data_IF_827359302257
#
_entry.id   IF_827359302257
#
_cell.length_a   1.000
_cell.length_b   1.000
_cell.length_c   1.000
_cell.angle_alpha   90.00
_cell.angle_beta   90.00
_cell.angle_gamma   90.00
#
_symmetry.space_group_name_H-M   'P 1'
#
loop_
_entity.id
_entity.type
_entity.pdbx_description
1 polymer ?
#
# COMPACT_ATOMS: atom_id res chain seq x y z
N UNK A 1 -40.86 -7.97 9.69
CA UNK A 1 -39.97 -8.70 9.83
C UNK A 1 -39.01 -7.32 9.56
N UNK A 2 -37.96 -7.09 10.68
CA UNK A 2 -36.95 -6.01 10.08
C UNK A 2 -36.00 -6.41 9.20
N UNK A 3 -35.69 -6.22 8.05
CA UNK A 3 -34.84 -6.55 7.07
C UNK A 3 -33.66 -5.95 7.82
N UNK A 4 -32.81 -6.92 8.06
CA UNK A 4 -31.23 -6.74 7.94
C UNK A 4 -30.74 -6.73 7.06
N UNK A 5 -30.51 -4.84 6.23
CA UNK A 5 -29.48 -4.55 4.99
C UNK A 5 -28.34 -5.40 5.23
N UNK A 6 -27.75 -5.48 6.34
CA UNK A 6 -26.40 -6.11 6.18
C UNK A 6 -25.86 -7.29 5.63
N UNK A 7 -27.27 -8.34 5.97
CA UNK A 7 -26.87 -9.54 5.64
C UNK A 7 -27.68 -10.09 4.33
N UNK A 8 -28.31 -9.37 3.98
CA UNK A 8 -28.34 -8.95 2.22
C UNK A 8 -27.47 -8.68 1.61
N UNK A 9 -26.14 -7.81 1.87
CA UNK A 9 -25.57 -7.51 1.33
C UNK A 9 -23.88 -8.12 1.74
N UNK A 10 -24.01 -9.26 2.95
CA UNK A 10 -22.95 -10.27 3.29
C UNK A 10 -23.38 -11.18 2.67
N UNK A 11 -24.65 -11.44 2.28
CA UNK A 11 -24.34 -12.25 1.06
C UNK A 11 -24.54 -12.38 -0.25
N UNK A 12 -23.89 -10.58 -0.84
CA UNK A 12 -23.68 -10.78 -2.29
C UNK A 12 -22.10 -10.13 -2.10
N UNK A 13 -21.17 -9.55 -0.83
CA UNK A 13 -20.20 -9.56 -0.62
C UNK A 13 -19.66 -11.00 -0.23
N UNK A 14 -19.38 -11.92 -0.52
CA UNK A 14 -19.37 -13.39 -0.48
C UNK A 14 -17.87 -13.68 -0.43
N UNK A 15 -17.58 -15.20 0.04
CA UNK A 15 -16.15 -15.66 -0.37
C UNK A 15 -15.77 -15.67 -1.20
N UNK A 16 -16.58 -15.74 -2.64
CA UNK A 16 -16.03 -15.37 -4.04
C UNK A 16 -15.24 -13.79 -4.24
N UNK A 17 -16.18 -12.70 -3.88
CA UNK A 17 -15.64 -11.53 -3.91
C UNK A 17 -14.32 -11.32 -3.13
N UNK A 18 -13.96 -12.11 -1.71
CA UNK A 18 -13.09 -11.56 -1.11
C UNK A 18 -12.17 -12.02 -1.63
N UNK A 19 -12.15 -13.75 -2.52
CA UNK A 19 -10.86 -13.52 -3.33
C UNK A 19 -10.37 -13.25 -4.21
N UNK A 20 -11.33 -12.79 -5.41
CA UNK A 20 -11.18 -11.77 -6.53
C UNK A 20 -10.57 -10.89 -6.04
N UNK A 21 -10.96 -10.19 -4.91
CA UNK A 21 -10.53 -8.89 -4.27
C UNK A 21 -9.23 -8.63 -3.88
N UNK A 22 -8.93 -10.07 -3.31
CA UNK A 22 -7.47 -10.30 -2.45
C UNK A 22 -6.54 -10.57 -3.96
N UNK A 23 -6.71 -11.61 -4.85
CA UNK A 23 -6.25 -11.38 -6.21
C UNK A 23 -5.74 -10.42 -7.06
N UNK A 24 -6.83 -9.12 -7.21
CA UNK A 24 -6.79 -8.08 -7.72
C UNK A 24 -6.03 -7.18 -7.39
N UNK A 25 -6.13 -7.04 -5.95
CA UNK A 25 -5.21 -5.86 -4.71
C UNK A 25 -4.29 -6.44 -4.28
N UNK A 26 -3.39 -7.65 -4.86
CA UNK A 26 -2.24 -7.84 -3.98
C UNK A 26 -2.59 -8.08 -2.57
N UNK A 27 -3.53 -8.21 -2.08
CA UNK A 27 -3.94 -8.28 -0.11
C UNK A 27 -4.29 -10.06 0.39
N UNK A 28 -4.30 -10.05 1.80
CA UNK A 28 -4.46 -11.27 2.31
C UNK A 28 -6.44 -11.53 2.18
N UNK A 29 -6.62 -12.46 1.83
CA UNK A 29 -8.44 -12.74 1.86
C UNK A 29 -8.38 -12.33 3.07
N UNK A 30 -7.70 -12.31 4.55
CA UNK A 30 -7.72 -12.38 5.84
C UNK A 30 -8.27 -10.33 6.15
N UNK A 31 -7.10 -9.78 5.30
CA UNK A 31 -7.20 -8.79 5.09
C UNK A 31 -8.48 -7.86 4.99
N UNK A 32 -8.64 -8.41 3.21
CA UNK A 32 -10.15 -8.10 2.71
C UNK A 32 -11.38 -8.32 3.29
N UNK A 33 -11.41 -9.38 3.83
CA UNK A 33 -12.59 -9.85 5.08
C UNK A 33 -12.82 -9.09 6.14
N UNK A 34 -11.17 -8.34 6.60
CA UNK A 34 -11.71 -7.53 7.69
C UNK A 34 -11.76 -6.16 7.27
N UNK A 35 -11.17 -5.58 6.29
CA UNK A 35 -11.66 -4.64 5.22
C UNK A 35 -13.15 -4.17 5.54
N UNK A 36 -13.52 -5.11 4.81
CA UNK A 36 -15.01 -5.32 4.14
C UNK A 36 -16.01 -5.23 5.62
N UNK A 37 -15.58 -6.08 6.59
CA UNK A 37 -16.03 -5.92 7.55
C UNK A 37 -15.94 -4.64 8.79
N UNK A 38 -14.92 -3.95 8.62
CA UNK A 38 -14.80 -2.46 8.70
C UNK A 38 -15.17 -1.52 7.90
N UNK A 39 -15.55 -1.66 6.76
CA UNK A 39 -15.98 -0.93 5.66
C UNK A 39 -17.66 -1.05 6.17
N UNK A 40 -18.18 -1.87 5.72
CA UNK A 40 -19.88 -1.67 5.60
C UNK A 40 -20.47 -1.01 6.89
N UNK A 41 -20.66 -1.02 7.96
CA UNK A 41 -21.18 -0.42 9.16
C UNK A 41 -20.46 0.93 8.66
N UNK A 42 -19.49 1.48 8.44
CA UNK A 42 -19.33 3.10 7.93
C UNK A 42 -20.02 3.38 6.88
N UNK A 43 -20.00 2.80 5.84
CA UNK A 43 -20.62 3.05 4.31
C UNK A 43 -22.54 2.99 4.50
N UNK A 44 -22.96 2.15 5.56
CA UNK A 44 -24.71 1.86 5.49
C UNK A 44 -24.89 3.12 6.57
N UNK A 45 -24.00 3.16 7.77
CA UNK A 45 -23.81 4.57 8.45
C UNK A 45 -23.81 5.66 7.95
N UNK A 46 -22.89 5.97 6.95
CA UNK A 46 -22.76 7.00 6.24
C UNK A 46 -23.73 7.46 5.28
N UNK A 47 -24.51 7.01 4.84
CA UNK A 47 -25.55 6.84 3.64
C UNK A 47 -26.61 7.02 4.96
N UNK A 48 -26.77 6.57 5.95
CA UNK A 48 -27.98 6.90 6.82
C UNK A 48 -28.01 8.20 6.92
N UNK A 49 -26.46 8.50 7.75
CA UNK A 49 -26.49 9.86 8.11
C UNK A 49 -26.96 10.84 7.49
N UNK A 50 -27.07 10.73 6.44
CA UNK A 50 -26.90 12.07 4.73
C UNK A 50 -28.58 11.05 3.97
N UNK A 51 -29.61 10.79 4.95
CA UNK A 51 -30.80 9.67 4.50
C UNK A 51 -31.59 11.20 4.16
N UNK A 52 -31.16 12.29 4.17
CA UNK A 52 -32.15 13.21 3.79
C UNK A 52 -31.47 14.31 2.35
N UNK A 53 -30.56 13.63 2.20
CA UNK A 53 -29.52 14.25 1.20
C UNK A 53 -30.05 13.70 -0.06
N UNK A 54 -30.36 14.92 -1.20
CA UNK A 54 -31.07 14.15 -2.08
C UNK A 54 -29.81 13.53 -3.02
N UNK A 55 -28.70 14.11 -3.32
CA UNK A 55 -28.08 13.53 -4.36
C UNK A 55 -27.61 11.67 -3.51
N UNK A 56 -27.45 11.95 -2.13
CA UNK A 56 -27.47 10.14 -1.80
C UNK A 56 -28.70 9.46 -2.09
N UNK A 57 -30.17 9.81 -1.97
CA UNK A 57 -31.35 9.69 -2.81
C UNK A 57 -31.19 8.99 -4.04
N UNK A 58 -31.04 9.97 -4.84
CA UNK A 58 -30.56 10.04 -6.14
C UNK A 58 -29.74 8.73 -6.30
N UNK A 59 -28.39 8.50 -5.75
CA UNK A 59 -27.26 7.51 -6.26
C UNK A 59 -28.05 6.03 -5.89
N UNK A 60 -29.11 6.15 -4.74
CA UNK A 60 -29.61 4.80 -4.29
C UNK A 60 -30.66 4.27 -5.37
N UNK A 61 -31.18 5.36 -5.25
CA UNK A 61 -32.77 5.30 -6.89
C UNK A 61 -32.27 5.07 -8.56
N UNK A 62 -31.27 5.24 -8.62
CA UNK A 62 -30.47 5.08 -9.91
C UNK A 62 -29.81 4.10 -10.36
N UNK A 63 -28.98 3.14 -9.05
CA UNK A 63 -27.99 2.34 -8.76
C UNK A 63 -28.75 0.93 -9.46
N UNK A 64 -29.83 0.88 -8.87
CA UNK A 64 -31.06 -0.30 -10.02
C UNK A 64 -30.58 0.02 -11.43
N UNK A 65 -31.25 1.13 -11.86
CA UNK A 65 -31.44 1.53 -13.19
C UNK A 65 -30.44 0.75 -14.03
N UNK A 66 -29.42 1.40 -13.58
CA UNK A 66 -28.31 1.51 -14.06
C UNK A 66 -27.06 0.10 -14.53
N UNK A 67 -27.64 -1.48 -13.57
CA UNK A 67 -27.04 -2.28 -13.33
C UNK A 67 -26.07 -2.12 -12.80
N UNK A 68 -25.46 -1.47 -11.62
CA UNK A 68 -24.26 -0.98 -11.09
C UNK A 68 -23.81 -2.07 -10.48
N UNK A 69 -24.35 -3.15 -9.89
CA UNK A 69 -23.78 -4.62 -9.61
C UNK A 69 -23.05 -5.40 -10.31
N UNK A 70 -23.27 -5.01 -11.89
CA UNK A 70 -22.00 -5.63 -12.87
C UNK A 70 -21.02 -5.03 -13.23
N UNK A 71 -21.30 -3.45 -13.25
CA UNK A 71 -20.23 -2.63 -13.55
C UNK A 71 -19.06 -3.00 -12.09
N UNK A 72 -19.39 -2.67 -10.60
CA UNK A 72 -19.12 -2.42 -9.89
C UNK A 72 -18.32 -3.46 -9.53
N UNK A 73 -18.22 -4.90 -10.33
CA UNK A 73 -17.19 -5.80 -10.10
C UNK A 73 -15.83 -6.06 -10.88
N UNK A 74 -15.84 -4.98 -11.99
CA UNK A 74 -14.76 -4.06 -12.72
C UNK A 74 -13.90 -2.90 -11.62
N UNK A 75 -13.06 -3.40 -11.00
CA UNK A 75 -12.26 -2.42 -10.23
C UNK A 75 -11.43 -1.38 -11.02
N UNK A 76 -10.87 -1.41 -12.24
CA UNK A 76 -10.75 -0.50 -12.96
C UNK A 76 -11.57 0.76 -13.29
N UNK A 77 -13.03 0.29 -13.10
CA UNK A 77 -13.98 1.48 -13.73
C UNK A 77 -14.08 1.99 -12.55
N UNK A 78 -13.19 3.41 -12.12
CA UNK A 78 -12.94 4.66 -11.50
C UNK A 78 -14.92 5.52 -11.18
N UNK A 79 -15.56 4.40 -10.76
CA UNK A 79 -16.82 5.11 -10.88
C UNK A 79 -17.27 6.60 -10.34
N UNK A 80 -17.51 7.56 -11.59
CA UNK A 80 -17.46 9.20 -10.71
C UNK A 80 -18.68 9.21 -9.98
N UNK A 81 -19.72 8.62 -10.25
CA UNK A 81 -21.16 8.56 -9.25
C UNK A 81 -20.38 7.90 -8.00
N UNK A 82 -20.07 6.78 -7.59
CA UNK A 82 -19.27 6.49 -6.43
C UNK A 82 -18.41 7.23 -5.85
N UNK A 83 -17.60 7.90 -6.12
CA UNK A 83 -16.44 8.88 -5.50
C UNK A 83 -17.46 10.19 -5.39
N UNK A 84 -18.36 10.64 -6.58
CA UNK A 84 -19.17 11.93 -5.39
C UNK A 84 -20.18 11.85 -4.75
N UNK A 85 -20.39 10.74 -4.35
CA UNK A 85 -21.63 9.81 -3.32
C UNK A 85 -20.45 9.99 -1.85
N UNK A 86 -19.51 9.46 -1.95
CA UNK A 86 -18.03 9.07 -1.42
C UNK A 86 -17.74 10.34 -0.65
N UNK A 87 -17.54 11.19 -1.71
CA UNK A 87 -17.55 13.05 -1.62
C UNK A 87 -18.56 13.43 -0.64
N UNK A 88 -19.79 13.41 -1.25
CA UNK A 88 -20.95 14.05 -0.09
C UNK A 88 -21.35 13.19 0.75
N UNK A 89 -20.97 12.16 1.42
CA UNK A 89 -21.13 11.57 2.37
C UNK A 89 -20.27 11.74 3.42
N UNK A 90 -18.83 11.90 3.33
CA UNK A 90 -17.65 12.02 4.37
C UNK A 90 -16.80 13.26 4.17
N UNK A 91 -17.32 14.08 3.11
CA UNK A 91 -15.96 14.95 2.51
C UNK A 91 -14.69 14.60 3.01
N UNK A 92 -13.91 16.02 3.82
CA UNK A 92 -12.86 15.66 4.12
C UNK A 92 -12.87 14.73 5.07
N UNK A 93 -13.29 13.98 5.59
CA UNK A 93 -12.67 12.77 6.55
C UNK A 93 -12.72 11.08 5.57
N UNK A 94 -12.71 11.32 4.15
CA UNK A 94 -12.86 10.18 3.58
C UNK A 94 -11.12 9.53 3.56
N UNK A 95 -10.01 10.49 3.36
CA UNK A 95 -8.94 10.10 3.98
C UNK A 95 -8.85 9.20 4.93
N UNK A 96 -8.87 9.60 6.65
CA UNK A 96 -9.01 9.48 7.68
C UNK A 96 -9.68 8.04 7.84
N UNK A 97 -10.87 7.66 6.87
CA UNK A 97 -11.55 6.97 7.03
C UNK A 97 -10.52 5.21 6.19
N UNK A 98 -10.25 5.85 4.84
CA UNK A 98 -9.27 5.24 3.99
C UNK A 98 -8.12 4.39 5.28
N UNK A 99 -7.35 5.27 5.43
CA UNK A 99 -6.00 5.34 6.70
C UNK A 99 -6.78 4.67 7.75
N UNK A 100 -7.71 4.87 8.22
CA UNK A 100 -8.20 3.89 9.61
C UNK A 100 -8.40 2.69 9.16
N UNK A 101 -9.03 2.05 8.06
CA UNK A 101 -9.51 0.71 7.75
C UNK A 101 -8.05 0.14 7.29
N UNK A 102 -6.92 0.52 6.35
CA UNK A 102 -6.54 0.33 5.76
C UNK A 102 -5.17 -0.67 7.04
N UNK A 103 -4.97 0.78 8.24
CA UNK A 103 -4.78 0.20 9.92
C UNK A 103 -4.96 -0.95 10.38
N UNK A 104 -6.39 -0.86 10.73
CA UNK A 104 -7.31 -2.15 11.03
C UNK A 104 -7.20 -3.28 10.34
N UNK A 105 -7.26 -3.28 8.99
CA UNK A 105 -7.17 -4.34 8.36
C UNK A 105 -5.91 -5.23 8.30
N UNK A 106 -4.86 -4.19 8.29
CA UNK A 106 -3.52 -4.99 7.70
C UNK A 106 -3.16 -4.70 6.21
N UNK A 107 -3.87 -3.47 5.27
CA UNK A 107 -3.75 -3.81 4.09
C UNK A 107 -3.01 -2.78 3.14
N UNK A 108 -2.91 -2.25 2.16
CA UNK A 108 -2.58 -0.78 1.81
C UNK A 108 -3.76 0.63 1.62
N UNK A 109 -3.31 1.44 1.97
CA UNK A 109 -4.17 2.82 1.78
C UNK A 109 -5.28 2.68 0.21
N UNK A 110 -4.49 2.14 -0.76
CA UNK A 110 -4.78 2.17 -2.49
C UNK A 110 -6.17 0.71 -2.09
N UNK A 111 -5.77 -0.34 -1.37
CA UNK A 111 -6.39 -1.08 -1.51
C UNK A 111 -7.98 -0.78 -0.47
N UNK A 112 -7.53 -0.05 0.29
CA UNK A 112 -8.54 -0.12 1.69
C UNK A 112 -9.82 1.33 0.71
N UNK A 113 -9.17 2.16 -0.30
CA UNK A 113 -9.70 3.41 -1.02
C UNK A 113 -10.78 2.45 -2.16
N UNK A 114 -10.32 0.96 -3.20
CA UNK A 114 -10.52 0.33 -3.90
C UNK A 114 -11.69 -0.75 -2.99
N UNK A 115 -11.79 -1.03 -2.04
CA UNK A 115 -12.68 -1.93 -1.24
C UNK A 115 -13.58 -0.71 -0.65
N UNK A 116 -13.52 0.69 -0.28
CA UNK A 116 -14.48 1.81 -0.04
C UNK A 116 -15.27 1.80 -1.38
N UNK A 117 -14.99 2.33 -2.45
CA UNK A 117 -15.75 2.01 -3.80
C UNK A 117 -16.52 0.51 -3.75
N UNK A 118 -15.98 -0.39 -3.70
CA UNK A 118 -16.37 -1.83 -4.19
C UNK A 118 -17.54 -2.14 -3.35
N UNK A 119 -17.47 -1.79 -1.63
CA UNK A 119 -18.38 -1.95 -0.87
C UNK A 119 -19.53 -1.44 -1.05
N UNK A 120 -19.26 0.35 -1.02
CA UNK A 120 -20.45 1.35 -0.94
C UNK A 120 -21.08 1.07 -2.41
N UNK A 121 -20.33 0.38 -3.76
CA UNK A 121 -21.12 0.39 -5.19
C UNK A 121 -21.80 -1.13 -4.69
N UNK A 122 -21.51 -1.70 -4.17
CA UNK A 122 -22.32 -3.00 -3.72
C UNK A 122 -23.37 -2.98 -2.70
N UNK A 123 -23.40 -1.56 -1.77
CA UNK A 123 -24.16 -0.95 -0.88
C UNK A 123 -24.98 -0.48 -1.78
N UNK A 124 -25.02 0.31 -2.11
CA UNK A 124 -26.21 1.50 -2.95
C UNK A 124 -27.21 0.53 -3.73
N UNK A 125 -25.69 -0.05 -4.42
CA UNK A 125 -26.80 -1.45 -5.59
C UNK A 125 -27.51 -2.25 -4.88
N UNK A 126 -27.42 -2.54 -3.72
CA UNK A 126 -28.50 -3.93 -3.04
C UNK A 126 -29.28 -2.75 -2.04
N UNK A 127 -29.47 -1.89 -1.43
CA UNK A 127 -30.55 -1.28 -1.15
C UNK A 127 -31.34 -0.85 -2.48
N UNK A 128 -30.60 -0.22 -3.45
CA UNK A 128 -31.58 0.48 -4.67
C UNK A 128 -32.38 -0.34 -5.39
N UNK A 129 -31.70 -1.82 -5.89
CA UNK A 129 -32.61 -2.85 -5.94
C UNK A 129 -33.68 -3.61 -4.86
N UNK A 130 -33.50 -3.13 -3.61
CA UNK A 130 -34.73 -3.41 -2.79
C UNK A 130 -35.64 -2.47 -2.99
N UNK A 131 -35.01 -1.01 -3.11
CA UNK A 131 -36.17 -0.21 -3.43
C UNK A 131 -36.93 -0.29 -4.37
N UNK A 132 -36.28 -0.54 -5.43
CA UNK A 132 -36.92 -0.58 -6.76
C UNK A 132 -38.14 -2.16 -6.48
N UNK A 133 -37.66 -3.40 -6.26
CA UNK A 133 -38.21 -4.21 -5.76
C UNK A 133 -39.38 -4.16 -5.54
N UNK A 134 -39.45 -3.13 -4.10
CA UNK A 134 -40.63 -2.98 -3.15
C UNK A 134 -41.34 -1.56 -3.88
N UNK A 135 -40.72 -1.00 -4.65
CA UNK A 135 -41.41 0.37 -4.92
C UNK A 135 -41.29 1.02 -3.83
N UNK A 136 -40.49 1.52 -3.45
CA UNK A 136 -39.99 2.51 -2.50
C UNK A 136 -39.38 3.67 -3.52
N UNK A 137 -40.35 5.31 -2.64
CA UNK A 137 -39.75 6.67 -3.45
C UNK A 137 -38.58 6.86 -2.54
N UNK A 138 -38.18 8.33 -3.14
CA UNK A 138 -36.91 8.75 -2.21
C UNK A 138 -37.18 8.97 -0.91
N UNK A 139 -38.48 9.04 -0.18
CA UNK A 139 -39.37 8.85 1.33
C UNK A 139 -39.04 7.74 1.75
N UNK A 140 -39.23 6.66 0.87
CA UNK A 140 -39.37 5.02 1.67
C UNK A 140 -37.42 4.81 1.75
N UNK A 141 -37.21 5.34 0.71
CA UNK A 141 -35.36 4.92 0.88
C UNK A 141 -34.79 5.66 2.05
N UNK A 142 -35.18 7.11 2.08
CA UNK A 142 -35.36 7.70 3.66
C UNK A 142 -35.21 7.13 4.59
N UNK A 143 -36.49 6.78 4.87
CA UNK A 143 -36.78 5.52 5.80
C UNK A 143 -36.54 4.74 6.76
N UNK A 144 -35.71 3.74 5.49
CA UNK A 144 -35.13 2.58 5.45
C UNK A 144 -34.24 2.71 5.82
N UNK A 145 -33.09 4.17 5.59
CA UNK A 145 -31.73 4.42 6.03
C UNK A 145 -31.88 4.97 7.55
N UNK A 146 -33.35 5.77 7.68
CA UNK A 146 -33.12 6.15 9.07
C UNK A 146 -33.23 5.40 9.74
N UNK A 147 -34.22 3.63 9.80
CA UNK A 147 -34.35 3.05 10.80
C UNK A 147 -32.83 1.97 10.67
N UNK A 148 -32.48 1.62 9.84
CA UNK A 148 -30.75 1.39 9.96
C UNK A 148 -29.62 1.95 10.99
N UNK A 149 -29.88 3.64 11.46
CA UNK A 149 -29.33 4.18 11.99
C UNK A 149 -28.52 3.88 13.96
N UNK A 150 -29.99 3.41 14.04
CA UNK A 150 -29.41 2.68 15.54
C UNK A 150 -28.84 1.14 15.75
N UNK A 151 -28.35 0.32 14.63
CA UNK A 151 -27.76 -0.84 14.35
C UNK A 151 -26.28 -0.31 14.29
N UNK A 152 -25.86 0.59 13.48
CA UNK A 152 -24.17 1.06 12.85
C UNK A 152 -23.29 1.25 13.85
N UNK A 153 -23.99 1.32 15.51
CA UNK A 153 -22.41 1.43 16.47
C UNK A 153 -22.68 -0.08 17.03
N UNK A 154 -23.68 -0.99 17.08
CA UNK A 154 -23.81 -2.34 17.65
C UNK A 154 -22.82 -3.15 16.28
N UNK A 155 -22.82 -2.96 15.29
CA UNK A 155 -21.78 -3.65 14.41
C UNK A 155 -20.54 -3.28 14.68
N UNK A 156 -19.84 -2.22 14.59
CA UNK A 156 -18.57 -2.01 14.50
C UNK A 156 -17.45 -2.78 14.98
N UNK A 157 -16.61 -3.48 14.95
CA UNK A 157 -16.23 -4.54 15.10
C UNK A 157 -14.85 -4.11 15.65
N UNK A 158 -14.23 -4.54 17.13
CA UNK A 158 -14.02 -4.73 17.86
C UNK A 158 -12.04 -3.55 16.95
N UNK A 159 -11.39 -2.93 18.01
CA UNK A 159 -10.38 -2.00 17.42
C UNK A 159 -10.97 -0.72 16.44
N UNK A 160 -12.21 -0.52 15.73
CA UNK A 160 -12.96 0.32 15.16
C UNK A 160 -13.59 0.96 16.19
N UNK A 161 -13.86 2.36 15.77
CA UNK A 161 -14.86 3.77 16.53
C UNK A 161 -15.23 4.75 15.96
N UNK A 162 -16.24 5.30 15.99
CA UNK A 162 -17.00 6.50 15.59
C UNK A 162 -15.63 7.43 15.92
N UNK A 163 -14.70 7.67 16.93
CA UNK A 163 -13.93 8.45 17.25
C UNK A 163 -12.90 8.38 16.41
N UNK A 164 -11.99 6.94 16.11
CA UNK A 164 -10.43 6.83 15.00
C UNK A 164 -11.09 7.36 13.61
N UNK A 165 -12.18 6.83 13.40
CA UNK A 165 -12.94 7.45 12.06
C UNK A 165 -13.00 8.87 12.00
N UNK A 166 -12.62 9.51 12.67
CA UNK A 166 -12.59 11.13 13.15
C UNK A 166 -14.12 11.43 12.70
N UNK A 167 -15.58 11.01 12.05
CA UNK A 167 -16.87 11.26 12.49
C UNK A 167 -17.35 11.61 13.48
N UNK A 168 -16.47 12.08 14.32
CA UNK A 168 -17.23 12.71 15.71
C UNK A 168 -18.70 13.58 15.58
N UNK A 169 -18.90 14.46 14.66
CA UNK A 169 -20.27 15.04 14.29
C UNK A 169 -21.38 14.17 14.11
N UNK A 170 -20.84 12.90 13.40
CA UNK A 170 -22.06 12.12 13.09
C UNK A 170 -22.93 11.06 14.35
N UNK A 171 -21.30 11.33 15.03
CA UNK A 171 -22.05 10.93 16.81
C UNK A 171 -22.98 12.07 17.35
N UNK A 172 -23.18 13.17 17.09
CA UNK A 172 -24.15 13.77 17.83
C UNK A 172 -25.69 13.67 16.91
N UNK A 173 -25.40 13.11 16.12
CA UNK A 173 -26.86 12.38 15.43
C UNK A 173 -27.10 11.07 16.30
N UNK A 174 -26.65 10.76 17.27
CA UNK A 174 -26.67 9.73 18.50
C UNK A 174 -26.92 9.67 19.57
N UNK A 175 -28.24 9.06 20.01
CA UNK A 175 -28.66 9.50 21.68
C UNK A 175 -27.89 7.85 21.81
N UNK A 176 -26.15 8.59 22.51
CA UNK A 176 -26.00 7.22 23.26
C UNK A 176 -27.14 7.25 24.69
N UNK A 177 -28.29 7.00 24.74
CA UNK A 177 -28.49 6.33 25.84
C UNK A 177 -27.60 5.01 26.77
N UNK A 178 -26.71 5.28 27.10
CA UNK A 178 -25.92 4.56 28.17
C UNK A 178 -25.07 4.96 29.15
N UNK A 179 -24.96 6.14 29.49
CA UNK A 179 -24.18 6.79 30.71
C UNK A 179 -25.01 6.41 31.69
N UNK A 180 -24.80 4.85 32.08
CA UNK A 180 -25.64 4.27 33.03
C UNK A 180 -25.42 2.86 33.74
N UNK A 181 -25.27 2.19 32.60
CA UNK A 181 -24.61 0.58 32.77
C UNK A 181 -23.24 0.42 32.28
N UNK A 182 -22.56 0.97 33.76
CA UNK A 182 -21.13 0.38 33.83
C UNK A 182 -21.79 -0.88 34.59
N UNK A 183 -21.17 -1.97 34.00
CA UNK A 183 -20.77 -2.96 34.62
C UNK A 183 -20.02 -3.30 35.63
N UNK A 184 -19.87 -3.26 36.82
CA UNK A 184 -19.74 -3.61 38.04
C UNK A 184 -18.42 -4.88 38.27
N UNK A 185 -17.33 -4.76 38.43
CA UNK A 185 -16.55 -5.85 38.18
C UNK A 185 -17.01 -6.27 39.52
N UNK A 186 -17.01 -8.06 39.18
CA UNK A 186 -17.53 -8.68 40.96
C UNK A 186 -16.40 -8.74 41.72
N UNK A 187 -16.35 -8.69 42.91
CA UNK A 187 -15.32 -8.40 43.50
C UNK A 187 -14.71 -9.88 43.83
N UNK A 188 -13.30 -9.78 42.62
CA UNK A 188 -12.10 -11.45 44.01
C UNK A 188 -11.43 -10.70 44.88
N UNK A 189 -11.79 -11.70 46.15
CA UNK A 189 -11.31 -11.40 47.20
C UNK A 189 -9.56 -11.92 47.83
N UNK A 190 -8.76 -10.93 47.24
CA UNK A 190 -6.94 -11.28 47.91
C UNK A 190 -7.08 -10.98 49.02
N UNK A 191 -6.14 -11.88 49.89
CA UNK A 191 -5.94 -11.49 51.20
C UNK A 191 -5.18 -10.32 51.60
N UNK A 192 -5.19 -9.20 52.18
CA UNK A 192 -3.79 -8.14 52.67
C UNK A 192 -3.45 -8.89 53.78
N UNK A 193 -2.00 -8.59 52.96
CA UNK A 193 -1.06 -8.83 54.27
C UNK A 193 -0.74 -7.26 54.32
N UNK A 194 -0.72 -7.40 56.14
CA UNK A 194 -0.26 -6.07 56.94
C UNK A 194 0.92 -5.74 56.78
N UNK A 195 0.92 -4.30 56.24
CA UNK A 195 2.37 -3.72 56.34
C UNK A 195 2.34 -2.37 57.13
N UNK A 196 2.38 -2.25 58.37
CA UNK A 196 2.25 -1.16 59.56
C UNK A 196 3.08 -0.31 59.14
N UNK A 197 2.74 1.24 58.79
CA UNK A 197 4.29 2.08 59.13
C UNK A 197 3.47 3.47 59.74
N UNK A 198 3.54 3.66 60.74
CA UNK A 198 2.60 5.82 61.46
C UNK A 198 3.75 6.40 61.16
N UNK A 199 2.76 7.81 61.03
CA UNK A 199 3.12 9.09 61.67
C UNK A 199 4.05 9.23 62.39
N UNK A 200 4.48 10.99 61.97
CA UNK A 200 3.55 12.07 61.87
C UNK A 200 4.10 13.27 61.41
N UNK A 201 3.32 14.49 60.62
CA UNK A 201 3.06 15.93 61.01
C UNK A 201 4.22 16.60 61.04
N UNK A 202 4.44 17.24 59.72
CA UNK A 202 4.19 19.14 59.35
C UNK A 202 4.36 19.56 58.33
N UNK A 203 3.86 20.27 57.76
CA UNK A 203 3.08 21.47 58.15
C UNK A 203 2.58 22.66 57.07
N UNK A 204 1.99 23.60 56.67
CA UNK A 204 1.83 25.03 56.70
C UNK A 204 2.16 24.95 54.68
N UNK A 205 0.60 25.46 54.58
CA UNK A 205 0.32 26.29 53.17
C UNK A 205 0.45 27.59 53.16
N UNK A 206 1.27 28.54 53.03
CA UNK A 206 0.00 28.66 51.62
C UNK A 206 0.79 29.56 50.20
N UNK A 207 0.34 29.40 49.25
CA UNK A 207 -0.19 30.78 48.13
C UNK A 207 0.89 30.78 47.07
N UNK A 208 0.40 30.73 45.92
CA UNK A 208 1.72 31.28 44.50
C UNK A 208 1.70 32.83 44.78
N UNK A 209 2.97 33.26 43.76
CA UNK A 209 3.08 33.08 42.23
C UNK A 209 4.57 32.44 41.49
N UNK A 210 4.32 32.99 40.31
CA UNK A 210 5.62 32.49 39.39
C UNK A 210 6.85 33.33 39.57
N UNK A 211 8.04 32.97 38.66
CA UNK A 211 8.91 33.30 38.06
C UNK A 211 9.56 32.71 36.59
N UNK A 212 10.31 32.85 36.13
CA UNK A 212 10.38 32.66 34.61
C UNK A 212 11.55 32.25 34.40
N UNK A 213 12.06 32.42 33.12
CA UNK A 213 13.56 32.46 32.16
C UNK A 213 13.66 30.95 31.96
N UNK A 214 14.14 30.61 30.64
CA UNK A 214 15.14 29.61 29.95
C UNK A 214 15.45 30.05 28.53
N UNK A 215 16.91 29.40 28.80
CA UNK A 215 17.77 30.60 27.98
C UNK A 215 18.09 30.56 26.58
N UNK A 216 17.88 31.23 25.80
CA UNK A 216 17.36 31.16 24.08
C UNK A 216 18.80 31.52 23.43
N UNK A 217 19.46 30.20 23.32
CA UNK A 217 20.61 30.10 22.65
C UNK A 217 20.74 30.06 20.77
N UNK A 218 19.67 30.95 20.17
CA UNK A 218 19.35 31.06 19.17
C UNK A 218 20.23 32.72 18.46
N UNK A 219 19.78 33.61 19.50
CA UNK A 219 20.73 34.63 20.13
C UNK A 219 22.23 34.67 19.14
N UNK A 220 22.94 34.10 19.10
CA UNK A 220 24.23 33.92 18.51
C UNK A 220 24.44 32.86 17.50
N UNK A 221 23.52 32.44 16.60
CA UNK A 221 23.76 31.12 15.92
C UNK A 221 23.25 31.38 14.29
N UNK A 222 22.49 32.74 14.58
CA UNK A 222 21.50 33.21 13.16
C UNK A 222 22.54 34.27 12.55
N UNK A 223 22.99 35.60 13.71
CA UNK A 223 23.84 36.13 12.76
C UNK A 223 25.24 35.28 11.95
N UNK A 224 26.19 34.27 12.63
CA UNK A 224 26.90 33.08 12.00
C UNK A 224 26.55 32.65 11.23
N UNK A 225 25.17 32.43 10.42
CA UNK A 225 24.47 31.60 9.43
C UNK A 225 24.18 32.53 8.51
N UNK A 226 24.44 33.76 8.73
CA UNK A 226 23.85 34.89 7.57
C UNK A 226 25.41 35.37 6.89
N UNK A 227 26.31 35.43 8.01
CA UNK A 227 27.85 35.69 7.49
C UNK A 227 28.17 34.48 6.51
N UNK A 228 27.75 32.68 6.89
CA UNK A 228 28.05 31.90 5.74
C UNK A 228 27.57 31.93 4.17
N UNK A 229 26.09 32.34 4.73
CA UNK A 229 25.41 32.76 3.51
C UNK A 229 25.92 33.56 2.51
N UNK A 230 26.24 34.66 3.07
CA UNK A 230 27.23 35.34 2.35
C UNK A 230 27.96 35.43 1.64
N UNK A 231 29.02 35.02 2.28
CA UNK A 231 30.38 34.29 1.78
C UNK A 231 30.14 33.24 0.61
N UNK A 232 28.85 32.22 0.65
CA UNK A 232 28.71 31.25 -0.82
C UNK A 232 28.19 31.74 -1.51
N UNK A 233 27.50 33.32 -1.35
CA UNK A 233 26.87 33.93 -2.39
C UNK A 233 27.51 34.65 -3.30
N UNK A 234 28.51 35.23 -2.85
CA UNK A 234 29.75 36.20 -3.49
C UNK A 234 30.90 34.89 -3.68
N UNK A 235 30.82 33.54 -3.88
CA UNK A 235 31.95 32.92 -4.04
C UNK A 235 30.97 31.87 -5.84
N UNK A 236 29.89 31.83 -5.26
CA UNK A 236 28.82 31.32 -6.63
C UNK A 236 28.52 32.49 -7.57
N UNK A 237 28.97 33.94 -7.91
CA UNK A 237 29.62 34.75 -8.66
C UNK A 237 30.07 34.69 -9.66
N UNK A 238 31.19 33.51 -9.49
CA UNK A 238 32.63 34.00 -10.07
C UNK A 238 33.13 33.14 -11.45
N UNK A 239 32.01 31.90 -11.62
CA UNK A 239 32.37 30.95 -13.20
C UNK A 239 30.83 31.07 -13.62
N UNK A 240 31.73 31.36 -14.88
CA UNK A 240 31.39 31.04 -16.24
C UNK A 240 32.45 30.45 -17.04
N UNK A 241 31.60 30.06 -18.42
CA UNK A 241 32.53 29.78 -19.47
C UNK A 241 32.63 28.14 -19.81
N UNK A 242 32.36 27.30 -21.21
CA UNK A 242 32.05 27.80 -22.29
C UNK A 242 31.77 26.11 -23.56
N UNK A 243 30.96 26.90 -23.82
CA UNK A 243 30.90 26.67 -25.80
C UNK A 243 31.63 25.46 -26.17
N UNK A 244 30.64 24.53 -26.70
CA UNK A 244 30.94 23.71 -28.37
C UNK A 244 30.93 22.30 -28.79
N UNK A 245 29.82 22.17 -29.51
CA UNK A 245 29.16 21.95 -30.52
C UNK A 245 30.50 20.66 -31.32
N UNK A 246 29.60 19.66 -32.04
CA UNK A 246 29.57 19.01 -33.38
C UNK A 246 29.93 17.38 -33.81
N UNK A 247 28.69 16.76 -34.22
CA UNK A 247 28.56 15.73 -35.40
C UNK A 247 29.58 14.17 -35.84
N UNK A 248 28.58 13.31 -36.13
CA UNK A 248 28.53 12.59 -37.42
C UNK A 248 30.02 11.07 -37.73
N UNK A 249 29.77 10.28 -38.22
CA UNK A 249 28.60 9.69 -39.17
C UNK A 249 28.71 8.11 -39.88
N UNK A 250 28.10 7.72 -40.13
CA UNK A 250 27.46 5.96 -40.69
C UNK A 250 29.42 5.29 -41.01
N UNK A 251 28.48 3.58 -41.29
CA UNK A 251 28.40 2.85 -42.28
C UNK A 251 29.68 1.57 -41.87
N UNK A 252 29.35 0.72 -42.96
CA UNK A 252 28.43 0.12 -43.82
C UNK A 252 28.57 -1.45 -44.44
N UNK A 253 27.67 -2.31 -44.72
CA UNK A 253 27.92 -3.75 -45.54
C UNK A 253 28.14 -5.05 -45.11
N UNK A 254 27.95 -6.45 -45.92
CA UNK A 254 26.48 -6.68 -46.38
C UNK A 254 26.48 -8.37 -46.64
N UNK A 255 25.54 -8.50 -47.01
CA UNK A 255 24.93 -9.98 -47.51
C UNK A 255 25.17 -11.52 -46.80
N UNK A 256 24.00 -12.03 -46.85
CA UNK A 256 23.12 -13.24 -48.16
C UNK A 256 21.97 -12.76 -47.99
N UNK A 257 21.67 -12.86 -49.22
CA UNK A 257 20.08 -13.54 -49.93
C UNK A 257 19.50 -14.79 -49.74
N UNK A 258 18.60 -15.50 -50.16
CA UNK A 258 17.30 -14.80 -48.98
C UNK A 258 16.80 -16.29 -48.23
N UNK A 259 15.38 -17.01 -48.60
CA UNK A 259 13.90 -16.42 -49.61
C UNK A 259 13.23 -18.02 -48.87
N UNK A 260 11.95 -17.70 -48.43
CA UNK A 260 10.56 -17.21 -49.66
C UNK A 260 9.34 -17.38 -48.83
N UNK A 261 8.22 -16.50 -48.76
CA UNK A 261 7.02 -16.37 -49.02
C UNK A 261 6.41 -17.20 -47.57
N UNK A 262 5.48 -16.48 -46.41
CA UNK A 262 4.29 -16.16 -46.33
C UNK A 262 4.08 -15.41 -45.47
N UNK A 263 3.20 -14.16 -45.84
CA UNK A 263 2.71 -13.05 -45.16
C UNK A 263 1.28 -13.44 -44.60
N UNK A 264 1.33 -13.19 -42.92
CA UNK A 264 0.09 -12.78 -41.92
C UNK A 264 0.53 -11.64 -41.02
N UNK A 265 -0.86 -10.63 -41.30
CA UNK A 265 -0.31 -9.62 -40.67
C UNK A 265 -0.85 -9.78 -39.10
N UNK A 266 -0.03 -9.64 -38.04
CA UNK A 266 -0.60 -9.79 -36.58
C UNK A 266 0.16 -8.28 -35.83
N UNK A 267 -0.82 -7.64 -35.30
CA UNK A 267 -1.00 -6.36 -35.15
C UNK A 267 -0.01 -6.46 -33.40
N UNK A 268 0.92 -5.77 -33.26
CA UNK A 268 1.61 -5.97 -32.50
C UNK A 268 1.79 -5.12 -31.75
N UNK A 269 0.47 -5.27 -30.68
CA UNK A 269 0.34 -4.51 -29.58
C UNK A 269 0.59 -5.02 -28.86
N UNK A 270 1.75 -4.63 -28.07
CA UNK A 270 2.52 -4.97 -27.14
C UNK A 270 1.64 -5.43 -25.96
N UNK A 271 0.81 -6.37 -25.71
CA UNK A 271 0.26 -6.94 -24.27
C UNK A 271 1.27 -6.81 -23.91
N UNK A 272 1.28 -6.39 -22.45
CA UNK A 272 2.20 -6.41 -21.13
C UNK A 272 1.78 -7.85 -21.07
N UNK A 273 2.15 -8.97 -20.78
CA UNK A 273 1.52 -10.06 -20.33
C UNK A 273 1.22 -9.97 -18.88
N UNK A 274 -0.44 -10.17 -18.47
CA UNK A 274 -0.99 -10.27 -17.29
C UNK A 274 0.26 -11.41 -16.34
N UNK A 275 0.65 -10.92 -15.23
CA UNK A 275 1.14 -11.86 -14.40
C UNK A 275 0.61 -12.88 -13.47
N UNK A 276 0.41 -13.91 -14.36
CA UNK A 276 -0.79 -14.98 -13.73
C UNK A 276 0.41 -15.85 -12.69
N UNK A 277 -0.10 -16.22 -11.72
CA UNK A 277 1.11 -16.85 -10.42
C UNK A 277 1.35 -18.17 -10.75
N UNK A 278 2.01 -18.69 -11.18
CA UNK A 278 2.07 -20.25 -11.33
C UNK A 278 3.45 -20.53 -10.56
N UNK A 279 2.92 -22.45 -10.45
CA UNK A 279 3.71 -23.06 -9.53
C UNK A 279 5.33 -23.37 -10.28
N UNK A 280 5.94 -22.54 -10.24
CA UNK A 280 7.97 -23.02 -10.79
C UNK A 280 8.36 -23.55 -9.97
N UNK A 281 9.18 -25.08 -10.59
CA UNK A 281 9.69 -26.06 -10.48
C UNK A 281 11.31 -25.79 -9.78
N UNK A 282 11.21 -25.84 -8.73
CA UNK A 282 12.57 -26.00 -7.83
C UNK A 282 13.18 -27.62 -7.85
N UNK A 283 13.37 -27.58 -8.71
CA UNK A 283 13.99 -29.64 -8.85
C UNK A 283 13.13 -30.67 -7.85
N UNK A 284 11.84 -30.41 -8.16
CA UNK A 284 10.48 -31.10 -7.56
C UNK A 284 9.53 -30.35 -6.55
N UNK A 285 10.37 -28.89 -6.20
CA UNK A 285 9.80 -28.24 -5.19
C UNK A 285 8.94 -27.45 -5.91
N UNK A 286 7.90 -26.84 -5.72
CA UNK A 286 6.84 -26.03 -6.20
C UNK A 286 6.79 -24.73 -5.73
N UNK A 287 7.86 -23.35 -6.22
CA UNK A 287 8.13 -22.00 -5.68
C UNK A 287 6.52 -21.24 -6.66
N UNK A 288 5.77 -20.62 -5.46
CA UNK A 288 5.07 -19.04 -6.01
C UNK A 288 5.34 -18.14 -6.64
N UNK A 289 5.60 -18.18 -7.94
CA UNK A 289 5.84 -16.74 -8.58
C UNK A 289 5.40 -16.80 -10.32
N UNK A 290 6.31 -16.02 -11.22
CA UNK A 290 5.72 -15.47 -12.64
C UNK A 290 6.37 -16.66 -13.71
N UNK A 291 6.12 -16.98 -14.90
CA UNK A 291 6.71 -17.33 -16.07
C UNK A 291 7.54 -16.05 -16.28
N UNK A 292 8.74 -16.21 -16.89
CA UNK A 292 9.53 -15.01 -16.87
C UNK A 292 9.61 -13.63 -15.83
N UNK A 293 8.82 -14.09 -14.55
CA UNK A 293 9.37 -13.57 -13.23
C UNK A 293 10.99 -13.82 -12.90
N UNK A 294 11.58 -13.39 -11.55
CA UNK A 294 12.61 -13.97 -10.84
C UNK A 294 12.91 -15.08 -11.32
N UNK A 295 12.02 -15.90 -10.19
CA UNK A 295 12.25 -17.32 -9.81
C UNK A 295 12.14 -18.58 -10.92
N UNK A 296 11.22 -18.54 -12.46
CA UNK A 296 11.56 -18.93 -13.98
C UNK A 296 12.97 -18.25 -14.51
N UNK A 297 13.26 -16.99 -14.00
CA UNK A 297 14.07 -16.77 -15.37
C UNK A 297 15.72 -17.13 -14.39
N UNK A 298 15.99 -17.26 -12.62
CA UNK A 298 17.51 -17.76 -12.27
C UNK A 298 17.28 -19.49 -11.92
N UNK A 299 16.10 -19.38 -12.05
CA UNK A 299 15.80 -21.08 -11.79
C UNK A 299 16.28 -22.27 -13.20
N UNK A 300 15.56 -20.82 -13.96
CA UNK A 300 16.02 -21.78 -15.69
C UNK A 300 17.40 -21.32 -16.38
N UNK A 301 18.21 -20.45 -15.44
CA UNK A 301 20.03 -20.14 -15.60
C UNK A 301 20.43 -21.30 -14.82
N UNK A 302 20.58 -21.33 -14.07
CA UNK A 302 20.19 -22.89 -12.94
C UNK A 302 20.88 -23.60 -13.60
N UNK A 303 19.40 -24.28 -13.97
CA UNK A 303 19.13 -25.47 -14.68
C UNK A 303 19.70 -25.88 -15.98
N UNK A 304 20.47 -24.76 -16.66
CA UNK A 304 21.34 -24.65 -18.21
C UNK A 304 22.29 -24.61 -18.00
N UNK A 305 23.02 -24.94 -16.49
CA UNK A 305 24.62 -24.77 -16.11
C UNK A 305 25.36 -23.49 -16.20
N UNK A 306 24.18 -22.80 -16.69
CA UNK A 306 24.37 -21.47 -17.18
C UNK A 306 25.58 -20.37 -16.15
N UNK A 307 25.07 -20.53 -14.85
CA UNK A 307 26.39 -20.31 -13.63
C UNK A 307 27.64 -20.87 -13.38
N UNK A 308 27.70 -22.38 -13.61
CA UNK A 308 28.67 -22.91 -13.65
C UNK A 308 29.57 -22.91 -15.06
N UNK A 309 28.60 -22.68 -16.12
CA UNK A 309 30.00 -22.73 -17.30
C UNK A 309 30.08 -20.72 -17.47
N UNK A 310 29.55 -20.06 -16.46
CA UNK A 310 30.08 -18.43 -17.06
C UNK A 310 31.54 -18.79 -16.75
N UNK A 311 32.35 -17.93 -17.14
CA UNK A 311 33.93 -18.23 -16.71
C UNK A 311 34.25 -17.29 -15.76
N UNK A 312 33.66 -15.84 -15.30
CA UNK A 312 33.85 -15.08 -14.43
C UNK A 312 32.68 -14.18 -14.12
N UNK A 313 32.75 -12.81 -13.17
CA UNK A 313 32.03 -12.05 -12.95
C UNK A 313 31.78 -10.67 -14.35
N UNK A 314 32.62 -10.99 -15.19
CA UNK A 314 32.17 -10.29 -16.12
C UNK A 314 31.15 -11.17 -17.48
N UNK A 315 31.14 -12.20 -17.16
CA UNK A 315 30.10 -13.06 -17.91
C UNK A 315 28.66 -12.90 -17.33
N UNK A 316 28.51 -12.20 -16.01
CA UNK A 316 27.15 -12.34 -15.29
C UNK A 316 27.06 -10.93 -15.13
N UNK A 317 27.61 -10.16 -14.97
CA UNK A 317 27.49 -8.74 -14.44
C UNK A 317 26.26 -7.97 -14.80
N UNK A 318 26.15 -8.08 -16.47
CA UNK A 318 25.25 -7.65 -17.05
C UNK A 318 23.54 -8.48 -17.25
N UNK A 319 23.61 -9.38 -16.79
CA UNK A 319 22.25 -10.39 -16.30
C UNK A 319 21.35 -10.10 -14.95
N UNK A 320 20.88 -8.92 -14.36
CA UNK A 320 20.18 -8.84 -13.02
C UNK A 320 18.50 -9.00 -13.96
N UNK A 321 18.10 -9.28 -12.51
CA UNK A 321 16.97 -10.21 -12.36
C UNK A 321 16.43 -9.41 -11.28
N UNK A 322 15.05 -8.80 -11.79
CA UNK A 322 14.48 -7.98 -11.31
C UNK A 322 13.17 -8.74 -10.25
N UNK A 323 13.27 -7.94 -8.74
CA UNK A 323 12.08 -8.62 -8.04
C UNK A 323 11.06 -8.29 -8.53
N UNK A 324 9.92 -9.20 -8.62
CA UNK A 324 8.50 -8.84 -9.10
C UNK A 324 7.18 -8.00 -8.02
N UNK A 325 7.70 -8.60 -6.54
CA UNK A 325 7.11 -8.18 -5.67
C UNK A 325 7.79 -7.76 -4.05
N UNK A 326 9.63 -7.57 -4.70
CA UNK A 326 10.08 -6.88 -3.46
C UNK A 326 9.88 -5.74 -3.13
N UNK A 327 8.79 -4.71 -2.50
CA UNK A 327 9.00 -2.95 -2.43
C UNK A 327 9.56 -3.12 -0.80
N UNK A 328 9.59 -1.42 -0.87
CA UNK A 328 9.57 -1.16 0.55
C UNK A 328 8.71 -0.32 0.46
N UNK A 329 7.87 0.12 1.81
CA UNK A 329 6.94 0.73 2.41
C UNK A 329 7.21 2.42 2.36
N UNK A 330 6.65 3.41 1.61
CA UNK A 330 6.76 4.76 1.25
C UNK A 330 8.01 5.13 2.55
N UNK A 331 9.41 5.58 1.94
CA UNK A 331 9.83 6.46 3.00
C UNK A 331 10.36 5.52 3.62
N UNK A 332 10.37 4.33 3.93
CA UNK A 332 11.34 3.46 4.22
C UNK A 332 12.20 2.61 3.71
N UNK A 333 13.68 2.47 4.52
CA UNK A 333 14.41 1.67 3.78
C UNK A 333 14.35 0.23 4.42
N UNK A 334 13.39 -0.05 5.66
CA UNK A 334 14.18 -1.44 6.22
C UNK A 334 12.68 -2.08 6.65
N UNK A 335 11.37 -1.78 6.02
CA UNK A 335 10.08 -2.13 6.18
C UNK A 335 9.80 -2.50 4.95
N UNK A 336 9.62 -3.82 4.32
CA UNK A 336 8.71 -4.33 3.26
C UNK A 336 7.27 -4.61 3.19
N UNK A 337 6.81 -4.64 2.04
CA UNK A 337 5.36 -4.43 1.78
C UNK A 337 4.91 -5.92 2.06
N UNK A 338 3.69 -5.91 2.91
CA UNK A 338 2.88 -7.44 2.55
C UNK A 338 3.11 -8.36 1.12
N UNK A 339 3.10 -9.50 1.06
CA UNK A 339 3.91 -10.34 0.45
C UNK A 339 5.06 -10.49 -0.08
N UNK A 340 5.99 -9.48 -0.29
CA UNK A 340 7.37 -9.25 -0.46
C UNK A 340 8.37 -10.06 0.30
N UNK A 341 8.26 -10.76 1.21
CA UNK A 341 8.56 -11.82 2.43
C UNK A 341 8.54 -12.90 1.55
N UNK A 342 7.02 -13.29 1.01
CA UNK A 342 7.40 -14.68 0.21
C UNK A 342 8.19 -14.43 -1.22
N UNK A 343 8.34 -13.83 -1.73
CA UNK A 343 9.72 -13.97 -3.12
C UNK A 343 10.98 -14.19 -2.43
N UNK A 344 11.41 -13.05 -1.56
CA UNK A 344 12.31 -13.39 -0.36
C UNK A 344 12.77 -14.86 0.08
N UNK A 345 11.34 -15.38 0.38
CA UNK A 345 11.68 -16.79 0.82
C UNK A 345 11.87 -18.15 -0.66
N UNK A 346 11.51 -17.87 -1.66
CA UNK A 346 11.67 -18.31 -2.91
C UNK A 346 13.03 -18.39 -3.14
N UNK A 347 13.69 -16.99 -3.14
CA UNK A 347 15.22 -16.52 -3.09
C UNK A 347 16.19 -17.48 -2.41
N UNK A 348 15.43 -17.71 -0.89
CA UNK A 348 16.21 -18.55 -0.28
C UNK A 348 15.87 -20.07 -0.39
N UNK A 349 14.84 -20.09 -0.92
CA UNK A 349 15.11 -21.81 -1.91
C UNK A 349 15.97 -21.96 -2.64
N UNK A 350 15.79 -21.08 -3.70
CA UNK A 350 16.94 -21.33 -4.86
C UNK A 350 17.94 -21.75 -4.12
N UNK A 351 18.72 -20.70 -3.60
CA UNK A 351 20.14 -20.39 -2.72
C UNK A 351 20.55 -21.58 -1.66
N UNK A 352 19.36 -22.48 -1.61
CA UNK A 352 19.67 -23.21 -0.32
C UNK A 352 19.69 -24.50 -1.94
N UNK A 353 19.18 -24.67 -2.69
CA UNK A 353 19.32 -25.65 -3.81
C UNK A 353 20.71 -25.71 -4.38
N UNK A 354 21.07 -24.66 -4.84
CA UNK A 354 22.67 -24.38 -5.35
C UNK A 354 23.37 -23.67 -4.68
N UNK A 355 23.93 -24.31 -3.46
CA UNK A 355 24.60 -23.54 -2.79
C UNK A 355 26.31 -22.74 -3.62
N UNK A 356 26.46 -23.42 -4.14
CA UNK A 356 27.89 -23.12 -4.87
C UNK A 356 27.73 -21.36 -5.77
N UNK A 357 26.04 -21.16 -5.43
CA UNK A 357 25.80 -19.92 -6.79
C UNK A 357 26.14 -18.67 -5.55
N UNK A 358 26.76 -17.70 -5.77
CA UNK A 358 27.18 -16.48 -5.32
C UNK A 358 26.09 -15.19 -6.07
N UNK A 359 25.17 -14.39 -5.49
CA UNK A 359 24.63 -12.94 -5.99
C UNK A 359 25.16 -12.12 -5.82
N UNK A 360 24.71 -10.97 -6.00
CA UNK A 360 24.71 -9.35 -5.76
C UNK A 360 23.47 -8.70 -5.61
N UNK A 361 23.46 -7.85 -4.69
CA UNK A 361 21.86 -7.43 -4.81
C UNK A 361 22.27 -5.74 -5.25
N UNK A 362 21.13 -5.21 -6.15
CA UNK A 362 20.72 -3.68 -6.70
C UNK A 362 19.54 -3.17 -6.14
N UNK A 363 19.76 -2.21 -5.39
CA UNK A 363 18.37 -1.43 -5.52
C UNK A 363 18.74 0.04 -6.31
N UNK A 364 17.51 -0.01 -6.99
CA UNK A 364 17.05 1.54 -7.91
C UNK A 364 15.91 2.49 -7.40
N UNK A 365 16.32 3.88 -7.85
CA UNK A 365 15.10 4.56 -7.53
C UNK A 365 14.56 5.12 -8.88
N UNK A 366 13.62 5.77 -9.07
CA UNK A 366 13.09 6.76 -9.95
C UNK A 366 14.31 8.35 -9.90
N UNK A 367 14.16 9.19 -10.40
CA UNK A 367 14.81 10.54 -11.03
C UNK A 367 14.53 11.58 -9.72
N UNK A 368 13.74 11.38 -9.15
CA UNK A 368 13.07 12.38 -8.46
C UNK A 368 13.74 12.51 -7.01
N UNK A 369 14.11 13.93 -6.30
CA UNK A 369 14.41 13.78 -5.45
C UNK A 369 16.37 13.97 -5.46
N UNK A 370 16.86 13.99 -4.75
CA UNK A 370 18.23 14.17 -4.19
C UNK A 370 18.89 12.85 -4.54
N UNK A 371 19.88 12.74 -5.52
CA UNK A 371 20.89 11.49 -5.91
C UNK A 371 21.61 10.82 -4.86
N UNK A 372 22.22 11.82 -3.83
CA UNK A 372 22.88 11.52 -2.84
C UNK A 372 21.97 10.60 -1.58
N UNK A 373 20.83 11.01 -1.96
CA UNK A 373 19.99 10.16 -0.71
C UNK A 373 19.32 9.37 -1.09
N UNK A 374 19.38 9.00 -3.12
CA UNK A 374 18.55 7.99 -3.68
C UNK A 374 19.95 6.80 -3.61
N UNK A 375 20.99 6.52 -3.72
CA UNK A 375 22.07 6.07 -3.49
C UNK A 375 22.19 5.76 -2.01
N UNK A 376 21.68 6.30 -1.45
CA UNK A 376 22.23 5.91 0.29
C UNK A 376 20.79 5.01 0.41
N UNK A 377 19.55 5.12 -0.30
CA UNK A 377 18.07 5.29 0.30
C UNK A 377 17.86 3.79 -0.80
N UNK A 378 18.87 3.40 -1.82
CA UNK A 378 18.73 2.64 -2.17
C UNK A 378 19.66 1.14 -1.79
N UNK A 379 21.20 1.61 -1.20
CA UNK A 379 22.07 0.93 -0.29
C UNK A 379 21.36 0.61 1.15
N UNK A 380 20.78 1.33 1.67
CA UNK A 380 20.03 0.97 2.67
C UNK A 380 18.80 -0.39 2.60
N UNK A 381 18.27 -0.26 1.81
CA UNK A 381 17.37 -1.47 0.93
C UNK A 381 17.72 -2.60 0.76
N UNK A 382 19.10 -2.39 -0.54
CA UNK A 382 20.15 -3.80 -0.29
C UNK A 382 20.74 -4.27 0.41
N UNK A 383 21.38 -3.50 1.64
CA UNK A 383 21.81 -3.95 2.46
C UNK A 383 20.41 -4.95 3.02
N UNK A 384 19.25 -4.20 4.18
CA UNK A 384 17.87 -5.05 4.36
C UNK A 384 17.99 -6.38 3.79
N UNK A 385 17.67 -6.45 2.92
CA UNK A 385 18.01 -7.85 1.64
C UNK A 385 18.52 -8.93 2.20
N UNK A 386 19.83 -8.11 2.27
CA UNK A 386 21.64 -9.16 2.55
C UNK A 386 21.42 -9.70 4.07
N UNK A 387 20.50 -8.87 4.94
CA UNK A 387 20.88 -9.21 6.28
C UNK A 387 19.49 -9.96 6.89
N UNK A 388 18.50 -9.89 5.78
CA UNK A 388 17.41 -10.55 5.86
C UNK A 388 17.57 -11.82 5.65
N UNK A 389 18.22 -12.09 4.19
CA UNK A 389 18.92 -13.51 3.36
C UNK A 389 20.31 -14.08 4.62
N UNK A 390 20.76 -13.26 5.39
CA UNK A 390 22.01 -13.59 6.21
C UNK A 390 21.25 -14.06 7.01
N UNK A 391 20.03 -13.76 8.18
CA UNK A 391 18.80 -13.91 8.94
C UNK A 391 18.37 -15.83 8.54
N UNK A 392 18.14 -15.95 7.15
CA UNK A 392 17.56 -17.01 6.88
C UNK A 392 19.00 -18.36 6.25
N UNK A 393 20.01 -18.26 6.30
CA UNK A 393 20.97 -18.91 6.30
C UNK A 393 22.02 -18.92 5.36
N UNK A 394 21.95 -17.84 4.12
CA UNK A 394 21.84 -17.96 3.03
C UNK A 394 23.13 -16.86 2.90
N UNK A 395 23.22 -15.84 3.82
CA UNK A 395 24.54 -14.51 3.72
C UNK A 395 25.60 -14.78 3.18
N UNK A 396 26.22 -16.35 3.21
CA UNK A 396 27.31 -16.56 3.01
C UNK A 396 27.45 -16.24 0.88
N UNK A 397 26.23 -16.47 0.44
CA UNK A 397 25.89 -16.79 -0.79
C UNK A 397 25.87 -15.01 -1.32
N UNK A 398 26.04 -14.11 -0.45
CA UNK A 398 25.72 -12.49 -0.88
C UNK A 398 26.52 -12.07 -1.36
N UNK A 399 27.14 -11.83 -1.75
CA UNK A 399 28.89 -11.27 -1.96
C UNK A 399 28.97 -9.53 -1.42
N UNK A 400 27.75 -8.93 -2.32
CA UNK A 400 27.93 -7.60 -2.32
C UNK A 400 26.16 -7.30 -2.31
N UNK A 401 25.79 -5.79 -1.91
CA UNK A 401 24.71 -5.13 -1.96
C UNK A 401 24.75 -3.88 -2.04
N UNK A 402 24.94 -3.33 -2.95
CA UNK A 402 24.62 -1.92 -3.81
C UNK A 402 23.33 -0.54 -4.06
N UNK A 403 23.81 0.45 -3.46
CA UNK A 403 22.49 1.33 -4.33
C UNK A 403 22.90 1.65 -5.48
N UNK A 404 22.22 2.15 -6.59
CA UNK A 404 22.57 2.48 -7.72
C UNK A 404 22.02 4.12 -7.75
N UNK A 405 21.03 4.49 -7.13
CA UNK A 405 19.89 5.59 -7.14
C UNK A 405 19.35 5.52 -8.15
N UNK A 406 19.48 6.99 -9.05
CA UNK A 406 18.71 6.87 -10.35
C UNK A 406 19.85 6.71 -11.36
N UNK A 407 21.07 6.05 -11.14
CA UNK A 407 21.44 6.01 -12.18
C UNK A 407 21.40 5.21 -13.14
N UNK A 408 20.36 4.55 -13.56
CA UNK A 408 19.66 3.36 -14.60
C UNK A 408 18.38 3.55 -14.47
N UNK A 409 18.11 4.81 -13.66
CA UNK A 409 16.33 5.23 -14.04
C UNK A 409 16.21 5.48 -15.68
N UNK A 410 15.01 4.86 -16.53
CA UNK A 410 14.78 5.37 -17.65
C UNK A 410 13.69 6.80 -17.65
N UNK A 411 12.89 6.35 -17.30
CA UNK A 411 11.46 7.48 -16.54
C UNK A 411 11.99 9.26 -16.24
N UNK A 412 11.86 10.08 -16.73
CA UNK A 412 12.01 11.07 -16.67
C UNK A 412 11.75 11.83 -15.27
N UNK A 413 12.30 12.62 -14.71
CA UNK A 413 11.86 13.06 -13.59
C UNK A 413 10.61 14.13 -13.47
N UNK A 414 10.05 13.91 -14.84
CA UNK A 414 8.52 14.80 -14.47
C UNK A 414 7.74 14.04 -15.14
N UNK A 415 7.80 12.86 -15.35
CA UNK A 415 6.39 11.91 -15.51
C UNK A 415 6.04 11.95 -14.49
N UNK A 416 4.60 10.73 -14.67
CA UNK A 416 3.74 10.72 -13.85
C UNK A 416 4.34 9.65 -12.69
N UNK A 417 3.88 9.30 -11.54
CA UNK A 417 4.70 8.77 -10.23
C UNK A 417 4.37 6.82 -10.60
N UNK A 418 3.29 6.65 -11.53
CA UNK A 418 3.05 5.73 -12.29
C UNK A 418 3.90 5.04 -12.93
N UNK A 419 3.79 5.80 -14.28
CA UNK A 419 5.17 5.55 -15.16
C UNK A 419 6.41 5.59 -14.63
N UNK A 420 6.99 5.89 -13.19
CA UNK A 420 8.12 6.07 -12.82
C UNK A 420 8.44 4.87 -12.55
N UNK A 421 6.93 4.22 -11.93
CA UNK A 421 7.14 3.24 -10.64
C UNK A 421 8.21 2.03 -11.48
N UNK A 422 8.39 2.08 -12.51
CA UNK A 422 9.23 0.72 -13.35
C UNK A 422 10.96 1.11 -13.09
N UNK A 423 11.11 2.48 -12.58
CA UNK A 423 12.81 2.37 -11.90
C UNK A 423 12.67 2.27 -10.55
N UNK A 424 11.54 1.89 -9.93
CA UNK A 424 11.64 2.09 -8.04
C UNK A 424 11.86 0.46 -8.06
N UNK A 425 12.57 -0.17 -7.87
CA UNK A 425 12.65 -1.66 -7.93
C UNK A 425 14.29 -2.35 -7.17
N UNK A 426 13.96 -3.43 -6.97
CA UNK A 426 15.51 -4.35 -6.30
C UNK A 426 15.45 -5.08 -7.22
N UNK A 427 16.49 -5.62 -7.19
CA UNK A 427 17.36 -6.72 -8.79
C UNK A 427 18.32 -7.44 -7.66
N UNK A 428 18.37 -8.71 -8.19
CA UNK A 428 19.86 -9.70 -7.90
C UNK A 428 20.19 -10.22 -9.42
N UNK A 429 21.59 -10.25 -8.89
CA UNK A 429 22.06 -11.03 -10.26
C UNK A 429 23.28 -12.25 -9.58
N UNK A 430 23.51 -13.42 -10.23
CA UNK A 430 24.76 -14.08 -9.97
C UNK A 430 25.87 -13.17 -10.04
N UNK A 431 26.94 -14.01 -9.26
CA UNK A 431 28.52 -13.15 -9.42
C UNK A 431 29.25 -14.39 -9.20
N UNK A 432 30.72 -14.29 -9.33
CA UNK A 432 31.89 -15.03 -8.98
C UNK A 432 33.03 -14.33 -8.32
#
# INVERSE_FOLDING_TARGET
MSLNIIDLIKGQLGSALVSQAASQLGESEAGISKAVSGLLPVIVGGLANNSDNPSVLDSISNASSQGVLGNSLDTSSNNSMISGLLTSIFGDKLSGIINTIATYAGISNNSSSSLLNLVTGATVGSVGKYAAENNLDKSGISSLLNDQKGVVSTLLPAGLSLASLNVGDWAKGYKFDNDKDAIAPTPHEEPKVEVTRSTAENGTFPNNPTPSEGGSIWKWLLPLLLLIAAGYFLWKQCEKKETTTTTNVSGDSLNTVNDTMSTQSGDTTAMTPTKVDEDIDLNGTALKGYRGGLEDQMITFLKSDGYKNAANDDALKNKWYDFDHVNFTIGSSNTLEAGSEGQLQNLVAILKAYPDAKIKIGGYTDKTGDEANNKKLSAERANFIKDWLGKQGVGTQVIAADGYGSEFAKVDASASNEERAVDRKMSVRFAK
#
